data_IF_566413343492
#
_entry.id   IF_566413343492
#
_cell.length_a   1.000
_cell.length_b   1.000
_cell.length_c   1.000
_cell.angle_alpha   90.00
_cell.angle_beta   90.00
_cell.angle_gamma   90.00
#
_symmetry.space_group_name_H-M   'P 1'
#
loop_
_entity.id
_entity.type
_entity.pdbx_description
1 polymer ?
#
# COMPACT_ATOMS: atom_id res chain seq x y z
N UNK A 1 -7.73 -48.65 22.75
CA UNK A 1 -6.92 -48.02 23.13
C UNK A 1 -6.09 -47.91 21.45
N UNK A 2 -5.15 -45.93 21.36
CA UNK A 2 -4.86 -46.03 20.61
C UNK A 2 -3.39 -45.52 21.25
N UNK A 3 -2.13 -45.53 19.49
CA UNK A 3 -1.07 -45.00 19.75
C UNK A 3 -0.96 -43.15 20.04
N UNK A 4 0.57 -42.82 20.36
CA UNK A 4 0.46 -41.63 20.21
C UNK A 4 0.09 -40.66 18.46
N UNK A 5 0.39 -41.98 17.69
CA UNK A 5 0.57 -41.27 16.39
C UNK A 5 -0.90 -41.44 15.90
N UNK A 6 -1.48 -42.82 16.19
CA UNK A 6 -2.99 -43.12 15.66
C UNK A 6 -3.78 -41.47 16.39
N UNK A 7 -3.83 -41.49 17.86
CA UNK A 7 -4.13 -39.71 18.15
C UNK A 7 -3.99 -38.92 17.76
N UNK A 8 -3.06 -38.67 17.76
CA UNK A 8 -2.57 -37.29 16.46
C UNK A 8 -3.30 -37.17 15.33
N UNK A 9 -2.95 -37.93 14.69
CA UNK A 9 -4.10 -38.22 13.48
C UNK A 9 -5.28 -38.06 13.41
N UNK A 10 -6.03 -38.60 14.19
CA UNK A 10 -7.97 -38.38 14.68
C UNK A 10 -7.97 -36.84 14.96
N UNK A 11 -6.77 -35.98 15.81
CA UNK A 11 -7.16 -34.85 16.28
C UNK A 11 -6.49 -34.10 15.55
N UNK A 12 -5.77 -33.89 14.32
CA UNK A 12 -4.97 -33.33 13.77
C UNK A 12 -3.79 -32.18 14.43
N UNK A 13 -3.08 -33.28 15.37
CA UNK A 13 -2.24 -32.50 16.12
C UNK A 13 -0.99 -33.15 15.67
N UNK A 14 -0.10 -32.71 16.17
CA UNK A 14 1.11 -33.81 15.99
C UNK A 14 1.39 -34.44 17.42
N UNK A 15 2.12 -35.40 16.91
CA UNK A 15 2.85 -36.33 18.33
C UNK A 15 3.37 -35.73 19.59
N UNK A 16 3.96 -34.71 19.25
CA UNK A 16 4.39 -34.30 20.34
C UNK A 16 3.63 -33.36 21.26
N UNK A 17 2.55 -32.78 20.69
CA UNK A 17 0.85 -32.01 20.96
C UNK A 17 0.57 -32.67 22.27
N UNK A 18 0.15 -34.42 21.38
CA UNK A 18 -0.35 -35.47 21.85
C UNK A 18 0.31 -35.77 23.61
N UNK A 19 1.46 -36.21 23.50
CA UNK A 19 2.55 -36.07 24.54
C UNK A 19 2.41 -35.12 25.93
N UNK A 20 2.57 -33.98 25.59
CA UNK A 20 1.98 -32.65 26.44
C UNK A 20 0.84 -32.57 27.05
N UNK A 21 -0.53 -33.18 26.25
CA UNK A 21 -1.98 -33.23 26.45
C UNK A 21 -1.61 -34.69 27.79
N UNK A 22 -1.31 -35.52 27.37
CA UNK A 22 -0.76 -36.87 28.29
C UNK A 22 -0.29 -36.15 29.58
N UNK A 23 0.74 -35.33 29.96
CA UNK A 23 1.52 -35.29 30.61
C UNK A 23 1.10 -33.79 31.89
N UNK A 24 -0.22 -33.72 30.64
CA UNK A 24 -1.02 -32.57 31.66
C UNK A 24 -2.00 -32.93 32.28
N UNK A 25 -2.57 -34.14 31.97
CA UNK A 25 -3.26 -34.66 32.73
C UNK A 25 -4.64 -34.56 31.92
N UNK A 26 -4.60 -33.66 30.53
CA UNK A 26 -5.57 -33.80 29.59
C UNK A 26 -6.39 -34.73 28.87
N UNK A 27 -5.75 -35.87 28.65
CA UNK A 27 -6.09 -37.06 27.87
C UNK A 27 -5.82 -38.52 29.17
N UNK A 28 -6.47 -39.16 29.00
CA UNK A 28 -5.90 -40.40 29.95
C UNK A 28 -5.33 -41.65 28.90
N UNK A 29 -4.20 -41.66 29.46
CA UNK A 29 -3.31 -42.71 28.92
C UNK A 29 -2.42 -43.85 29.70
N UNK A 30 -2.54 -44.76 29.53
CA UNK A 30 -1.24 -45.28 30.10
C UNK A 30 -0.18 -46.04 29.21
N UNK A 31 0.94 -45.74 30.07
CA UNK A 31 2.22 -46.75 29.46
C UNK A 31 2.48 -48.48 29.45
N UNK A 32 2.67 -48.25 28.70
CA UNK A 32 2.84 -50.40 28.02
C UNK A 32 4.31 -50.16 27.27
N UNK A 33 5.42 -51.25 27.17
CA UNK A 33 6.75 -51.87 26.58
C UNK A 33 7.02 -50.48 25.92
N UNK A 34 6.76 -49.27 26.87
CA UNK A 34 8.04 -47.93 26.29
C UNK A 34 6.96 -47.19 25.79
N UNK A 35 5.62 -47.49 25.02
CA UNK A 35 5.01 -46.52 24.19
C UNK A 35 3.48 -46.53 25.15
N UNK A 36 3.11 -44.77 24.83
CA UNK A 36 2.12 -44.53 25.17
C UNK A 36 0.48 -45.26 24.82
N UNK A 37 -0.24 -46.04 25.13
CA UNK A 37 -1.27 -46.04 24.79
C UNK A 37 -2.92 -45.22 25.40
N UNK A 38 -3.44 -44.44 24.69
CA UNK A 38 -4.38 -43.60 24.90
C UNK A 38 -5.39 -44.06 24.59
N UNK A 39 -6.14 -43.71 25.54
CA UNK A 39 -7.88 -43.93 25.69
C UNK A 39 -9.34 -43.68 24.19
N UNK A 40 -9.75 -44.33 23.82
CA UNK A 40 -10.42 -43.94 22.84
C UNK A 40 -11.30 -42.98 23.09
N UNK A 41 -11.54 -43.34 23.99
CA UNK A 41 -12.93 -42.03 24.88
C UNK A 41 -12.63 -40.99 25.18
N UNK A 42 -11.48 -40.80 25.90
CA UNK A 42 -10.41 -39.60 26.05
C UNK A 42 -10.23 -38.96 24.83
N UNK A 43 -9.70 -39.54 23.67
CA UNK A 43 -9.88 -38.67 22.22
C UNK A 43 -10.83 -38.04 21.64
N UNK A 44 -12.06 -38.95 21.66
CA UNK A 44 -13.43 -38.56 21.33
C UNK A 44 -13.98 -37.75 21.84
N UNK A 45 -14.33 -37.62 23.00
CA UNK A 45 -14.38 -36.59 24.12
C UNK A 45 -13.35 -35.05 24.14
N UNK A 46 -12.63 -35.53 23.55
CA UNK A 46 -11.67 -34.04 22.85
C UNK A 46 -12.26 -33.65 21.69
N UNK A 47 -12.72 -34.61 20.83
CA UNK A 47 -12.87 -34.02 19.32
C UNK A 47 -14.72 -33.49 19.88
N UNK A 48 -15.14 -33.88 20.51
CA UNK A 48 -16.92 -33.49 20.34
C UNK A 48 -16.69 -31.90 21.40
N UNK A 49 -15.89 -32.01 22.40
CA UNK A 49 -15.55 -30.67 22.92
C UNK A 49 -13.97 -29.55 22.19
N UNK A 50 -13.37 -29.78 21.30
CA UNK A 50 -13.50 -29.15 20.39
C UNK A 50 -14.44 -28.73 19.17
N UNK A 51 -14.89 -29.27 18.79
CA UNK A 51 -16.26 -29.22 17.93
C UNK A 51 -17.61 -28.14 19.32
N UNK A 52 -17.13 -28.36 20.03
CA UNK A 52 -18.53 -27.61 21.31
C UNK A 52 -17.78 -26.19 21.67
N UNK A 53 -16.15 -26.07 21.75
CA UNK A 53 -15.46 -25.12 22.06
C UNK A 53 -15.77 -24.13 20.62
N UNK A 54 -16.27 -23.38 20.34
CA UNK A 54 -16.66 -22.39 19.57
C UNK A 54 -15.10 -21.91 20.15
N UNK A 55 -14.10 -21.96 19.12
CA UNK A 55 -12.60 -21.36 19.28
C UNK A 55 -13.34 -20.01 19.53
N UNK A 56 -12.77 -18.96 20.40
CA UNK A 56 -12.67 -17.60 20.66
C UNK A 56 -12.38 -17.02 19.33
N UNK A 57 -13.63 -16.43 18.73
CA UNK A 57 -13.65 -15.75 17.40
C UNK A 57 -11.98 -15.37 17.35
N UNK A 58 -11.35 -16.31 16.99
CA UNK A 58 -10.45 -15.45 16.03
C UNK A 58 -10.35 -13.96 15.70
N UNK A 59 -10.02 -13.04 16.34
CA UNK A 59 -10.26 -11.52 16.14
C UNK A 59 -9.57 -11.79 14.33
N UNK A 60 -10.91 -11.21 14.01
CA UNK A 60 -11.06 -11.86 12.77
C UNK A 60 -9.78 -11.28 11.71
N UNK A 61 -9.28 -12.25 11.36
CA UNK A 61 -8.19 -11.79 10.35
C UNK A 61 -8.75 -11.48 8.92
N UNK A 62 -9.43 -9.91 9.18
CA UNK A 62 -9.83 -9.11 7.74
C UNK A 62 -9.27 -9.84 6.76
N UNK A 63 -9.54 -10.45 5.92
CA UNK A 63 -9.05 -11.14 4.65
C UNK A 63 -7.47 -11.00 4.64
N UNK A 64 -6.64 -11.81 4.28
CA UNK A 64 -5.43 -11.35 3.99
C UNK A 64 -5.69 -10.95 3.10
N UNK A 65 -6.18 -11.25 1.90
CA UNK A 65 -6.41 -10.51 1.08
C UNK A 65 -7.03 -9.83 0.83
N UNK A 66 -7.27 -8.55 -0.35
CA UNK A 66 -7.77 -7.46 -0.35
C UNK A 66 -8.58 -7.50 -1.89
N UNK A 67 -9.52 -7.44 -2.76
CA UNK A 67 -9.11 -6.98 -4.12
C UNK A 67 -9.66 -5.34 -4.85
N UNK A 68 -9.00 -5.23 -5.46
CA UNK A 68 -9.02 -4.03 -6.04
C UNK A 68 -9.61 -3.90 -7.59
N UNK A 69 -9.23 -2.67 -8.00
CA UNK A 69 -9.76 -2.73 -9.55
C UNK A 69 -8.40 -1.13 -9.84
N UNK A 70 -7.56 -1.69 -10.73
CA UNK A 70 -6.70 -0.52 -11.18
C UNK A 70 -7.63 0.33 -12.22
N UNK A 71 -7.64 1.79 -11.69
CA UNK A 71 -8.45 2.57 -12.05
C UNK A 71 -7.24 3.68 -13.18
N UNK A 72 -7.99 4.00 -14.45
CA UNK A 72 -7.63 5.38 -15.18
C UNK A 72 -8.93 6.77 -14.66
N UNK A 73 -8.69 7.32 -14.26
CA UNK A 73 -9.72 8.03 -14.05
C UNK A 73 -11.04 7.53 -13.50
N UNK A 74 -11.98 7.13 -14.48
CA UNK A 74 -13.52 6.07 -14.51
C UNK A 74 -13.13 5.43 -15.12
N UNK A 75 -12.05 4.73 -16.09
CA UNK A 75 -12.24 3.30 -16.25
C UNK A 75 -11.14 2.61 -15.65
N UNK A 76 -12.26 1.05 -15.61
CA UNK A 76 -11.66 0.12 -15.38
C UNK A 76 -10.18 -0.57 -16.06
N UNK A 77 -9.36 -0.76 -15.68
CA UNK A 77 -8.03 -1.68 -16.11
C UNK A 77 -7.57 -2.66 -16.16
N UNK A 78 -7.77 -3.02 -14.43
CA UNK A 78 -6.99 -4.43 -14.45
C UNK A 78 -7.59 -4.68 -12.98
N UNK A 79 -8.19 -5.84 -12.59
CA UNK A 79 -8.37 -6.36 -11.49
C UNK A 79 -7.48 -7.12 -10.70
N UNK A 80 -7.21 -6.77 -9.61
CA UNK A 80 -6.03 -6.47 -8.55
C UNK A 80 -6.08 -7.82 -7.13
N UNK A 81 -5.45 -8.25 -6.77
CA UNK A 81 -5.29 -8.45 -5.76
C UNK A 81 -4.31 -8.50 -4.57
N UNK A 82 -4.21 -7.78 -3.55
CA UNK A 82 -3.16 -7.53 -2.68
C UNK A 82 -3.50 -8.05 -1.33
N UNK A 83 -2.10 -8.68 -1.00
CA UNK A 83 -2.19 -9.46 0.42
C UNK A 83 -1.14 -9.09 1.72
N UNK A 84 -1.99 -8.69 2.40
CA UNK A 84 -1.75 -8.24 3.51
C UNK A 84 -0.46 -9.10 4.49
N UNK A 85 -0.34 -9.71 4.32
CA UNK A 85 0.80 -10.46 4.95
C UNK A 85 2.06 -10.80 4.58
N UNK A 86 1.94 -10.33 2.61
CA UNK A 86 2.81 -10.22 1.85
C UNK A 86 3.97 -8.58 1.41
N UNK A 87 2.59 -7.66 2.00
CA UNK A 87 2.84 -6.44 1.79
C UNK A 87 2.79 -6.30 0.52
N UNK A 88 2.52 -6.77 -0.52
CA UNK A 88 2.17 -7.02 -2.14
C UNK A 88 1.31 -7.50 -3.00
N UNK A 89 1.04 -6.94 -3.73
CA UNK A 89 0.19 -7.47 -5.18
C UNK A 89 0.60 -9.24 -5.63
N UNK A 90 -0.77 -9.84 -4.99
CA UNK A 90 -0.78 -11.20 -5.23
C UNK A 90 -1.03 -11.62 -6.78
N UNK A 91 -1.87 -10.86 -7.34
CA UNK A 91 -2.63 -11.29 -8.62
C UNK A 91 -2.89 -10.16 -9.73
N UNK A 92 -2.96 -10.24 -10.81
CA UNK A 92 -3.69 -9.23 -11.72
C UNK A 92 -4.57 -10.11 -12.84
N UNK A 93 -5.64 -10.17 -13.10
CA UNK A 93 -6.84 -10.65 -14.10
C UNK A 93 -6.09 -10.63 -15.05
N UNK A 94 -6.78 -11.29 -15.82
CA UNK A 94 -6.12 -11.79 -17.37
C UNK A 94 -6.52 -10.34 -18.70
N UNK A 95 -8.02 -10.61 -18.46
CA UNK A 95 -8.92 -9.26 -18.52
C UNK A 95 -8.37 -7.68 -17.78
N UNK A 96 -7.50 -7.27 -19.50
CA UNK A 96 -6.74 -5.80 -19.46
C UNK A 96 -7.82 -4.57 -20.03
N UNK A 97 -7.77 -3.64 -19.83
CA UNK A 97 -8.55 -2.51 -20.79
C UNK A 97 -7.15 -1.86 -21.08
N UNK A 98 -6.11 -2.48 -22.05
CA UNK A 98 -5.06 -1.79 -23.12
C UNK A 98 -4.71 -0.73 -23.34
N UNK A 99 -6.26 -0.31 -23.22
CA UNK A 99 -6.31 1.21 -23.89
C UNK A 99 -6.21 2.15 -22.89
N UNK A 100 -6.42 2.05 -21.96
CA UNK A 100 -6.82 2.88 -20.64
C UNK A 100 -5.35 2.38 -19.54
N UNK A 101 -4.14 1.62 -20.17
CA UNK A 101 -3.35 0.53 -19.03
C UNK A 101 -2.24 1.98 -19.29
N UNK A 102 -1.37 2.03 -18.26
CA UNK A 102 -0.24 2.18 -18.18
C UNK A 102 0.40 1.98 -18.84
N UNK A 103 1.44 3.18 -19.90
CA UNK A 103 2.28 2.66 -20.78
C UNK A 103 3.75 2.09 -20.73
N UNK A 104 3.31 1.13 -21.46
CA UNK A 104 4.78 0.19 -21.01
C UNK A 104 4.36 -0.84 -19.88
N UNK A 105 3.61 -0.85 -19.37
CA UNK A 105 3.10 -2.00 -18.31
C UNK A 105 2.51 -2.99 -19.15
N UNK A 106 1.41 -2.95 -19.77
CA UNK A 106 0.80 -3.99 -20.43
C UNK A 106 0.70 -3.63 -22.04
N UNK A 107 2.07 -3.95 -22.60
CA UNK A 107 2.12 -3.80 -24.07
C UNK A 107 1.08 -4.93 -24.65
N UNK A 108 0.63 -4.19 -26.09
CA UNK A 108 -0.41 -5.24 -26.50
C UNK A 108 0.21 -6.62 -27.28
N UNK A 109 1.66 -6.63 -26.99
CA UNK A 109 2.29 -7.77 -27.76
C UNK A 109 2.66 -8.74 -26.66
N UNK A 110 2.69 -8.56 -25.68
CA UNK A 110 3.07 -9.48 -23.82
C UNK A 110 1.94 -9.60 -23.39
N UNK A 111 1.95 -11.26 -22.69
CA UNK A 111 1.41 -11.33 -21.50
C UNK A 111 0.89 -10.40 -20.85
N UNK A 112 -0.06 -10.33 -20.00
CA UNK A 112 -0.59 -9.74 -18.77
C UNK A 112 0.68 -10.02 -17.79
N UNK A 113 1.82 -9.26 -16.64
CA UNK A 113 2.79 -9.79 -16.13
C UNK A 113 2.38 -8.55 -14.48
N UNK A 114 2.06 -9.59 -13.73
CA UNK A 114 2.04 -9.07 -12.48
C UNK A 114 3.64 -8.56 -11.80
N UNK A 115 4.32 -8.85 -12.62
CA UNK A 115 5.73 -8.36 -12.17
C UNK A 115 6.31 -6.81 -13.01
N UNK A 116 5.77 -6.79 -14.04
CA UNK A 116 5.95 -5.49 -14.96
C UNK A 116 4.90 -4.23 -14.22
N UNK A 117 3.57 -5.07 -13.59
CA UNK A 117 3.05 -4.07 -12.80
C UNK A 117 3.29 -3.85 -11.15
N UNK A 118 4.05 -4.79 -10.30
CA UNK A 118 4.90 -4.56 -9.63
C UNK A 118 6.35 -3.25 -9.58
N UNK A 119 6.92 -3.52 -10.60
CA UNK A 119 7.69 -2.57 -11.21
C UNK A 119 7.23 -1.53 -11.20
N UNK A 120 6.48 -0.90 -12.09
CA UNK A 120 5.57 0.37 -12.24
C UNK A 120 4.86 0.78 -10.77
N UNK A 121 4.56 0.05 -10.22
CA UNK A 121 3.56 0.49 -8.86
C UNK A 121 4.50 0.77 -7.99
N UNK A 122 5.74 0.24 -7.46
CA UNK A 122 6.83 0.38 -6.75
C UNK A 122 7.35 2.20 -7.47
N UNK A 123 7.51 1.98 -8.27
CA UNK A 123 8.20 3.30 -9.61
C UNK A 123 7.30 4.84 -8.73
N UNK A 124 5.88 4.48 -8.41
CA UNK A 124 5.32 5.48 -7.77
C UNK A 124 5.10 6.40 -6.88
N UNK A 125 5.96 5.09 -5.71
CA UNK A 125 6.24 5.55 -4.70
C UNK A 125 7.95 6.95 -4.50
N UNK A 126 7.68 6.88 -3.04
CA UNK A 126 9.36 8.50 -2.73
C UNK A 126 10.64 7.24 -3.13
N UNK A 127 11.52 7.97 -3.82
CA UNK A 127 12.67 7.18 -4.21
C UNK A 127 13.43 7.18 -2.86
N UNK A 128 13.86 5.70 -2.68
CA UNK A 128 15.13 5.56 -1.05
C UNK A 128 15.89 6.68 -1.10
N UNK A 129 16.50 7.13 -2.16
CA UNK A 129 17.54 8.52 -2.12
C UNK A 129 16.98 9.66 -1.90
N UNK A 130 15.76 9.77 -1.58
CA UNK A 130 14.96 11.00 -0.61
C UNK A 130 15.85 11.93 0.04
N UNK A 131 16.23 12.80 0.45
CA UNK A 131 16.69 13.44 1.48
C UNK A 131 15.30 13.90 2.51
N UNK A 132 15.33 13.06 3.74
CA UNK A 132 14.21 13.16 4.72
C UNK A 132 13.59 12.04 4.89
N UNK A 133 13.84 11.40 3.73
CA UNK A 133 12.61 9.87 3.74
C UNK A 133 12.63 9.32 5.08
N UNK A 134 13.45 8.95 6.08
CA UNK A 134 13.38 8.43 7.43
C UNK A 134 12.48 9.11 8.40
N UNK A 135 12.43 10.42 8.04
CA UNK A 135 11.70 11.53 9.11
C UNK A 135 10.03 11.06 8.61
N UNK A 136 9.87 11.42 7.39
CA UNK A 136 8.77 10.96 6.63
C UNK A 136 8.04 9.42 7.35
N UNK A 137 8.59 9.05 6.43
CA UNK A 137 8.44 7.26 7.48
C UNK A 137 7.94 7.12 8.58
N UNK A 138 8.51 7.60 9.03
CA UNK A 138 8.69 7.54 10.98
C UNK A 138 7.05 8.73 11.12
N UNK A 139 6.47 9.52 10.64
CA UNK A 139 5.74 10.47 11.10
C UNK A 139 4.76 9.62 10.31
N UNK A 140 4.38 9.41 9.39
CA UNK A 140 3.54 8.04 8.79
C UNK A 140 3.53 7.33 9.33
N UNK A 141 4.17 6.73 10.36
CA UNK A 141 4.13 5.23 11.01
C UNK A 141 4.33 3.93 9.74
N UNK A 142 4.71 4.17 9.25
CA UNK A 142 4.97 3.21 7.91
C UNK A 142 6.89 2.51 7.78
N UNK A 143 6.87 1.75 7.31
CA UNK A 143 8.55 0.88 7.54
C UNK A 143 9.02 1.01 5.87
N UNK A 144 8.30 1.42 4.95
CA UNK A 144 8.81 1.12 3.67
C UNK A 144 7.99 2.54 2.69
N UNK A 145 7.95 3.07 1.48
CA UNK A 145 7.94 3.93 1.03
C UNK A 145 6.45 3.69 0.12
N UNK A 146 6.43 2.19 -0.33
CA UNK A 146 5.20 1.35 -0.93
C UNK A 146 4.15 1.29 0.00
N UNK A 147 4.04 1.56 1.31
CA UNK A 147 3.08 1.81 1.71
C UNK A 147 2.38 3.02 2.06
N UNK A 148 3.18 4.29 2.07
CA UNK A 148 2.74 5.25 1.25
C UNK A 148 1.62 5.41 0.38
N UNK A 149 2.41 5.01 -0.79
CA UNK A 149 1.40 4.78 -2.27
C UNK A 149 -0.04 4.08 -1.88
N UNK A 150 0.51 2.88 -1.13
CA UNK A 150 -1.04 2.24 -1.20
C UNK A 150 -2.26 2.72 -0.31
N UNK A 151 -1.24 3.88 1.20
CA UNK A 151 -2.31 4.55 1.53
C UNK A 151 -3.19 5.57 0.65
N UNK A 152 -2.38 6.50 -0.01
CA UNK A 152 -2.93 6.86 -1.06
C UNK A 152 -3.73 6.25 -2.44
N UNK A 153 -4.05 5.03 -2.29
CA UNK A 153 -4.50 4.47 -2.99
C UNK A 153 -4.01 4.53 -4.69
N UNK A 154 -2.68 4.74 -4.89
CA UNK A 154 -1.37 5.49 -5.62
C UNK A 154 -1.94 6.87 -6.42
N UNK A 155 -2.82 7.40 -5.74
CA UNK A 155 -2.97 8.63 -5.79
C UNK A 155 -2.08 9.46 -6.32
N UNK A 156 -1.93 10.24 -7.25
CA UNK A 156 -0.72 11.03 -7.90
C UNK A 156 -1.30 12.18 -8.20
N UNK A 157 -0.39 13.53 -8.57
CA UNK A 157 -0.47 14.59 -9.77
C UNK A 157 0.61 14.21 -10.70
N UNK A 158 1.07 13.11 -10.92
CA UNK A 158 1.61 13.17 -11.70
C UNK A 158 1.04 12.55 -12.84
N UNK A 159 -0.28 11.40 -12.94
CA UNK A 159 -0.89 10.65 -14.05
C UNK A 159 -2.58 10.50 -12.58
N UNK A 160 -3.64 9.65 -13.70
CA UNK A 160 -4.48 9.74 -13.36
C UNK A 160 -4.70 7.95 -12.53
N UNK A 161 -3.73 7.36 -12.47
CA UNK A 161 -4.19 5.82 -12.39
C UNK A 161 -4.62 5.96 -10.67
N UNK A 162 -4.69 4.53 -10.37
CA UNK A 162 -5.38 5.03 -8.78
C UNK A 162 -6.03 3.39 -8.58
N UNK A 163 -6.25 2.98 -7.36
CA UNK A 163 -6.81 1.68 -6.94
C UNK A 163 -8.06 1.74 -6.45
N UNK A 164 -8.91 1.42 -6.58
CA UNK A 164 -10.63 1.08 -6.45
C UNK A 164 -10.65 -0.33 -5.76
N UNK A 165 -11.10 0.02 -4.30
CA UNK A 165 -11.23 -1.31 -3.69
C UNK A 165 -12.76 -1.97 -4.18
N UNK A 166 -12.45 -2.60 -3.91
CA UNK A 166 -13.63 -3.79 -4.33
C UNK A 166 -15.12 -3.11 -3.94
N UNK A 167 -15.31 -3.46 -2.77
CA UNK A 167 -16.51 -2.97 -1.64
C UNK A 167 -16.67 -1.35 -1.41
N UNK A 168 -15.79 -0.81 -2.96
CA UNK A 168 -16.14 0.63 -2.17
C UNK A 168 -17.00 1.50 -2.88
N UNK A 169 -17.45 2.85 -2.32
CA UNK A 169 -18.38 3.68 -3.48
C UNK A 169 -17.18 4.65 -4.05
N UNK A 170 -16.12 4.48 -4.14
CA UNK A 170 -15.27 5.91 -4.21
C UNK A 170 -15.33 5.68 -5.97
N UNK A 171 -15.79 7.26 -5.95
CA UNK A 171 -15.49 7.95 -7.22
C UNK A 171 -14.09 8.58 -7.85
N UNK A 172 -13.46 8.67 -8.71
CA UNK A 172 -12.45 9.77 -9.25
C UNK A 172 -12.77 11.44 -8.76
N UNK A 173 -13.86 11.49 -8.92
CA UNK A 173 -13.92 12.85 -8.90
C UNK A 173 -14.24 13.60 -7.16
N UNK A 174 -14.65 12.52 -6.43
CA UNK A 174 -14.41 12.97 -4.84
C UNK A 174 -12.80 12.63 -4.40
N UNK A 175 -11.97 11.62 -4.90
CA UNK A 175 -10.55 11.35 -4.21
C UNK A 175 -9.42 12.47 -4.98
N UNK A 176 -9.36 12.50 -6.13
CA UNK A 176 -8.39 13.21 -7.54
C UNK A 176 -7.71 14.28 -6.52
N UNK A 177 -5.99 14.29 -6.69
CA UNK A 177 -5.79 15.89 -6.13
C UNK A 177 -5.39 16.59 -7.28
N UNK A 178 -6.52 16.55 -8.62
CA UNK A 178 -6.37 17.80 -9.45
C UNK A 178 -7.66 18.65 -8.91
N UNK A 179 -8.79 18.55 -8.77
CA UNK A 179 -10.06 19.28 -8.45
C UNK A 179 -10.46 19.11 -7.02
N UNK A 180 -9.70 18.57 -6.49
CA UNK A 180 -10.11 18.21 -4.70
C UNK A 180 -8.90 19.60 -4.04
N UNK A 181 -8.94 19.71 -2.89
CA UNK A 181 -7.95 20.00 -1.90
C UNK A 181 -7.53 18.67 -1.60
N UNK A 182 -6.36 19.00 -0.19
CA UNK A 182 -5.64 17.82 -0.28
C UNK A 182 -6.23 17.75 1.07
N UNK A 183 -6.44 18.24 1.71
CA UNK A 183 -6.98 18.24 3.57
C UNK A 183 -8.45 17.73 3.22
N UNK A 184 -9.29 17.72 2.00
CA UNK A 184 -10.43 17.31 1.89
C UNK A 184 -10.64 15.74 1.26
N UNK A 185 -9.61 15.47 0.94
CA UNK A 185 -9.41 13.99 0.72
C UNK A 185 -9.10 12.68 1.43
N UNK A 186 -9.77 12.74 2.69
CA UNK A 186 -9.90 11.63 3.45
C UNK A 186 -10.77 10.56 3.31
N UNK A 187 -9.21 9.70 2.51
CA UNK A 187 -9.05 8.18 2.23
C UNK A 187 -9.59 7.65 3.71
N UNK A 188 -10.72 7.47 4.44
CA UNK A 188 -10.98 7.12 5.52
C UNK A 188 -11.05 5.34 5.34
N UNK A 189 -10.92 5.42 4.13
CA UNK A 189 -10.47 3.64 3.82
C UNK A 189 -9.71 2.81 4.60
N UNK A 190 -10.24 2.05 5.20
CA UNK A 190 -9.99 0.45 6.46
C UNK A 190 -9.07 -0.09 5.36
N UNK A 191 -8.75 -0.51 4.04
CA UNK A 191 -8.22 -1.90 3.86
C UNK A 191 -6.21 -1.04 4.30
N UNK A 192 -5.70 -0.17 4.52
CA UNK A 192 -4.43 0.62 4.76
C UNK A 192 -4.45 1.69 5.77
N UNK A 193 -5.64 2.13 6.53
CA UNK A 193 -5.73 2.84 7.52
C UNK A 193 -5.07 2.78 9.07
N UNK A 194 -4.28 2.60 9.83
CA UNK A 194 -3.83 2.53 10.77
C UNK A 194 -5.50 2.57 11.92
N UNK A 195 -5.53 1.43 12.51
CA UNK A 195 -6.50 1.12 13.21
C UNK A 195 -6.89 2.28 14.28
N UNK A 196 -7.99 3.02 13.54
CA UNK A 196 -8.53 4.41 14.49
C UNK A 196 -8.15 5.66 14.04
N UNK A 197 -7.42 5.97 12.60
CA UNK A 197 -6.79 7.15 12.50
C UNK A 197 -7.05 6.81 10.66
N UNK A 198 -7.99 8.30 10.20
CA UNK A 198 -8.27 8.64 8.97
C UNK A 198 -7.16 9.18 9.12
N UNK A 199 -6.01 8.07 7.61
CA UNK A 199 -4.92 9.02 6.65
C UNK A 199 -5.45 10.01 6.11
N UNK A 200 -5.04 10.77 6.11
CA UNK A 200 -4.98 11.79 5.40
C UNK A 200 -4.38 11.53 3.88
N UNK A 201 -4.62 11.54 2.95
CA UNK A 201 -4.20 11.10 1.09
C UNK A 201 -3.48 12.41 1.10
N UNK A 202 -1.94 12.28 0.77
CA UNK A 202 -1.35 13.65 0.40
C UNK A 202 -0.19 13.24 -0.76
N UNK A 203 -0.65 14.15 -2.20
CA UNK A 203 0.58 14.06 -2.89
C UNK A 203 1.78 13.70 -2.52
N UNK A 204 2.32 14.38 -1.71
CA UNK A 204 3.94 13.87 -1.36
C UNK A 204 4.28 12.63 -1.28
N UNK A 205 3.49 11.73 -1.10
CA UNK A 205 3.40 10.34 -0.86
C UNK A 205 3.73 9.18 -2.25
N UNK A 206 3.55 10.77 -3.35
CA UNK A 206 3.51 9.80 -4.57
C UNK A 206 4.78 10.93 -5.50
N UNK A 207 5.18 12.31 -5.10
CA UNK A 207 6.36 12.93 -5.80
C UNK A 207 7.47 11.53 -6.20
N UNK A 208 7.80 12.10 -6.97
CA UNK A 208 9.27 11.54 -7.47
C UNK A 208 10.27 12.33 -7.44
N UNK A 209 11.77 12.00 -7.64
CA UNK A 209 12.51 12.83 -7.06
C UNK A 209 13.48 12.98 -5.63
N UNK A 210 14.65 13.75 -5.67
CA UNK A 210 15.98 13.28 -4.22
C UNK A 210 15.47 14.12 -3.20
N UNK A 211 15.53 15.40 -3.88
CA UNK A 211 14.81 16.84 -3.19
C UNK A 211 14.00 16.48 -2.41
N UNK A 212 14.03 16.95 -1.09
CA UNK A 212 13.30 17.08 -0.38
C UNK A 212 11.52 18.70 -0.66
N UNK A 213 10.82 17.98 -0.61
CA UNK A 213 9.56 18.19 -1.26
C UNK A 213 8.05 18.14 -0.32
N UNK A 214 7.62 18.88 -0.54
CA UNK A 214 5.69 18.88 -0.61
C UNK A 214 4.73 19.71 -1.25
N UNK A 215 4.06 18.95 -1.47
CA UNK A 215 2.54 20.31 -1.93
C UNK A 215 1.57 20.97 -1.50
N UNK A 216 1.19 21.98 -1.96
CA UNK A 216 0.26 22.97 -1.30
C UNK A 216 -0.68 23.21 -2.38
N UNK A 217 -2.09 23.26 -1.82
CA UNK A 217 -3.16 23.88 -2.81
C UNK A 217 -3.43 25.23 -2.07
N UNK A 218 -3.44 26.10 -2.97
CA UNK A 218 -3.93 27.23 -2.72
C UNK A 218 -5.30 27.58 -3.82
N UNK A 219 -6.36 27.87 -3.62
CA UNK A 219 -7.83 27.74 -4.49
C UNK A 219 -7.50 26.70 -5.56
N UNK A 220 -7.32 26.84 -6.58
CA UNK A 220 -7.29 25.72 -7.75
C UNK A 220 -5.80 25.76 -8.23
N UNK A 221 -4.59 26.19 -7.17
CA UNK A 221 -3.45 26.27 -7.59
C UNK A 221 -2.68 25.25 -6.66
N UNK A 222 -2.11 24.65 -7.36
CA UNK A 222 -1.47 23.24 -6.87
C UNK A 222 0.04 23.49 -7.01
N UNK A 223 0.63 23.73 -5.82
CA UNK A 223 1.80 24.19 -5.57
C UNK A 223 2.74 23.17 -5.72
N UNK A 224 4.07 22.80 -5.75
CA UNK A 224 5.09 22.05 -5.75
C UNK A 224 6.39 23.10 -4.79
N UNK A 225 6.39 22.70 -3.43
CA UNK A 225 7.76 23.67 -3.05
C UNK A 225 8.99 22.16 -2.59
N UNK A 226 9.79 22.52 -3.22
CA UNK A 226 11.26 21.90 -3.19
C UNK A 226 12.35 22.82 -2.85
N UNK A 227 12.78 21.63 -1.63
CA UNK A 227 14.03 22.17 -0.98
C UNK A 227 16.02 22.16 -2.41
N UNK A 228 16.10 22.96 -1.73
CA UNK A 228 17.97 23.01 -2.38
C UNK A 228 18.53 21.59 -1.58
N UNK A 229 19.64 21.12 -2.51
CA UNK A 229 20.49 19.77 -1.87
C UNK A 229 21.53 20.64 -1.23
N UNK A 230 22.84 20.16 -0.69
CA UNK A 230 23.90 20.64 0.03
C UNK A 230 24.26 22.07 0.04
N UNK A 231 24.42 23.02 -1.03
CA UNK A 231 24.60 24.27 -1.29
C UNK A 231 23.42 25.03 -1.83
N UNK A 232 22.16 24.42 -1.47
CA UNK A 232 21.11 25.44 -2.15
C UNK A 232 21.32 25.79 -3.53
N UNK A 233 22.02 25.27 -4.80
CA UNK A 233 22.08 25.92 -5.82
C UNK A 233 21.21 25.31 -6.94
N UNK A 234 20.19 24.03 -6.81
CA UNK A 234 19.34 23.75 -7.35
C UNK A 234 17.95 24.98 -7.07
N UNK A 235 17.83 25.37 -5.95
CA UNK A 235 16.59 26.76 -6.18
C UNK A 235 17.48 27.73 -7.61
N UNK A 236 18.44 27.98 -7.01
CA UNK A 236 18.57 29.58 -8.31
C UNK A 236 18.99 29.27 -9.97
N UNK A 237 19.37 27.74 -9.87
CA UNK A 237 19.49 27.08 -11.34
C UNK A 237 17.97 27.49 -11.91
N UNK A 238 17.28 26.87 -11.43
CA UNK A 238 15.44 26.27 -11.46
C UNK A 238 14.95 28.46 -11.59
N UNK A 239 15.50 28.97 -11.31
CA UNK A 239 15.15 30.46 -11.42
C UNK A 239 15.78 30.90 -12.18
N UNK A 240 17.04 30.66 -13.02
CA UNK A 240 17.38 31.39 -13.79
C UNK A 240 17.57 30.33 -15.04
N UNK A 241 16.75 29.36 -15.12
CA UNK A 241 16.08 28.46 -16.07
C UNK A 241 14.58 29.02 -16.46
N UNK A 242 14.20 29.43 -15.18
CA UNK A 242 12.73 30.17 -15.46
C UNK A 242 12.72 31.79 -16.08
N UNK A 243 13.70 32.46 -15.59
CA UNK A 243 14.43 33.85 -16.41
C UNK A 243 14.85 33.81 -17.73
N UNK A 244 15.33 32.06 -18.18
CA UNK A 244 15.57 31.92 -20.02
C UNK A 244 14.20 31.61 -20.58
N UNK A 245 13.29 30.88 -19.87
CA UNK A 245 12.38 30.24 -20.36
C UNK A 245 11.01 31.21 -20.95
N UNK A 246 11.36 32.60 -20.15
CA UNK A 246 10.16 33.44 -20.16
C UNK A 246 10.63 34.02 -21.56
N UNK A 247 11.78 34.35 -21.66
CA UNK A 247 12.25 34.65 -23.08
C UNK A 247 12.19 34.31 -24.53
N UNK A 248 11.92 32.83 -24.41
CA UNK A 248 12.29 32.20 -25.37
C UNK A 248 11.40 31.33 -25.64
N UNK A 249 9.90 30.83 -24.62
CA UNK A 249 8.98 29.91 -24.93
C UNK A 249 7.55 30.89 -24.40
N UNK A 250 6.49 30.34 -24.85
CA UNK A 250 5.19 30.53 -24.04
C UNK A 250 5.25 30.62 -22.99
N UNK A 251 4.13 30.94 -22.27
CA UNK A 251 4.15 30.79 -20.98
C UNK A 251 3.39 29.04 -20.48
N UNK A 252 2.77 28.73 -21.70
CA UNK A 252 2.47 27.23 -21.52
C UNK A 252 3.37 26.51 -21.47
N UNK A 253 4.85 26.51 -22.36
CA UNK A 253 5.49 25.38 -22.16
C UNK A 253 6.34 25.29 -21.22
N UNK A 254 6.49 25.99 -20.42
CA UNK A 254 7.15 25.92 -18.95
C UNK A 254 6.62 25.85 -17.79
N UNK A 255 6.86 25.35 -16.83
CA UNK A 255 6.98 26.03 -15.40
C UNK A 255 7.42 27.19 -15.03
N UNK A 256 7.03 28.02 -14.14
CA UNK A 256 7.71 29.04 -13.83
C UNK A 256 7.76 28.94 -12.26
N UNK A 257 8.96 28.99 -11.97
CA UNK A 257 9.68 29.13 -10.26
C UNK A 257 9.85 30.06 -9.65
N UNK A 258 9.48 30.67 -8.45
CA UNK A 258 10.13 31.67 -7.95
C UNK A 258 10.58 31.34 -6.32
N UNK A 259 11.39 32.09 -5.83
CA UNK A 259 12.29 31.69 -4.40
C UNK A 259 11.24 32.33 -3.30
N UNK A 260 11.04 31.49 -2.52
CA UNK A 260 10.01 31.67 -1.52
C UNK A 260 11.10 31.93 -0.01
N UNK A 261 11.29 33.03 0.86
CA UNK A 261 11.64 33.07 1.74
C UNK A 261 13.40 33.84 2.00
N UNK A 262 13.77 34.36 2.80
CA UNK A 262 15.06 35.06 2.66
C UNK A 262 15.89 34.04 3.77
N UNK A 263 16.75 33.47 3.05
CA UNK A 263 18.20 32.55 2.94
C UNK A 263 18.61 31.24 3.30
N UNK A 264 18.02 30.60 3.39
CA UNK A 264 17.81 28.96 3.52
C UNK A 264 16.96 28.16 3.17
N UNK A 265 16.00 28.61 2.32
CA UNK A 265 14.80 27.29 2.05
C UNK A 265 13.47 27.61 1.20
N UNK A 266 13.58 26.51 0.16
CA UNK A 266 12.43 26.37 -0.36
C UNK A 266 12.38 26.98 -1.14
N UNK A 267 12.37 26.75 -2.63
CA UNK A 267 11.79 26.93 -4.04
C UNK A 267 10.17 26.86 -4.36
N UNK A 268 9.85 27.91 -4.57
CA UNK A 268 8.47 27.49 -4.81
C UNK A 268 8.69 27.01 -6.05
N UNK A 269 8.02 26.00 -6.26
CA UNK A 269 7.16 25.82 -8.17
C UNK A 269 6.11 26.08 -8.24
N UNK A 270 5.57 26.73 -9.18
CA UNK A 270 4.40 27.01 -9.64
C UNK A 270 3.82 26.26 -10.86
N UNK A 271 3.27 24.47 -10.66
CA UNK A 271 2.75 24.30 -11.02
C UNK A 271 1.39 24.22 -11.46
N UNK A 272 0.74 24.76 -12.53
CA UNK A 272 -0.41 24.78 -12.74
C UNK A 272 -0.97 23.73 -13.50
N UNK A 273 -1.03 22.40 -12.31
CA UNK A 273 -1.72 21.09 -13.02
C UNK A 273 -3.31 21.19 -13.31
N UNK A 274 -3.56 21.96 -14.41
CA UNK A 274 -4.85 21.42 -14.76
C UNK A 274 -4.62 19.77 -15.37
N UNK A 275 -6.20 18.71 -14.85
CA UNK A 275 -6.32 17.81 -15.18
C UNK A 275 -6.04 17.78 -17.00
N UNK A 276 -4.98 16.69 -17.28
CA UNK A 276 -4.56 16.20 -18.59
C UNK A 276 -5.61 15.58 -19.73
#
# INVERSE_FOLDING_TARGET
MLTTKEAAELLGITPRRVQELIKNGAMTARKASGVWLIDKDSVDTRLRSATKRGGRPRRGHGKSEIAFTLMNRTHEVAQLVYSRSRKDFTHIGADVDRAHAPIGVFAPSKPVSLDSFRIWWRGRGIPLARIGLASLLAEAAVDVPDELVQRNLGLSLSDQYWIRPQDSGLAWEDINFFNNAFDDVSLSIAPFAPEGKAAAAKPDNTSDGNLQKYWTCEGDRRILHKAGAHLNQEPYNEMVATALHRRILNTYDYVPYSLEGAGTSALLSLIHISEP
#
